data_IF_129958176262
#
_entry.id   IF_129958176262
#
_cell.length_a   1.000
_cell.length_b   1.000
_cell.length_c   1.000
_cell.angle_alpha   90.00
_cell.angle_beta   90.00
_cell.angle_gamma   90.00
#
_symmetry.space_group_name_H-M   'P 1'
#
loop_
_entity.id
_entity.type
_entity.pdbx_description
1 polymer ?
#
# COMPACT_ATOMS: atom_id res chain seq x y z
N UNK A 1 2.58 5.53 7.72
CA UNK A 1 1.88 7.07 7.95
C UNK A 1 2.62 8.00 7.24
N UNK A 2 3.12 7.63 6.05
CA UNK A 2 2.99 8.57 5.24
C UNK A 2 2.47 8.52 3.83
N UNK A 3 1.52 7.50 3.77
CA UNK A 3 0.28 7.58 2.44
C UNK A 3 -0.83 8.87 3.16
N UNK A 4 -0.71 8.78 4.16
CA UNK A 4 -2.14 9.76 5.09
C UNK A 4 -1.68 10.91 4.25
N UNK A 5 -0.28 11.81 4.67
CA UNK A 5 0.38 13.44 4.39
C UNK A 5 0.26 13.05 2.71
N UNK A 6 1.43 12.09 2.23
CA UNK A 6 0.77 12.14 0.68
C UNK A 6 -0.57 12.29 0.38
N UNK A 7 -1.72 11.72 0.66
CA UNK A 7 -3.37 11.82 0.90
C UNK A 7 -3.58 13.42 0.90
N UNK A 8 -3.22 14.33 1.80
CA UNK A 8 -3.37 15.18 1.90
C UNK A 8 -2.77 16.34 0.61
N UNK A 9 -1.58 16.12 0.19
CA UNK A 9 -1.03 17.19 -0.11
C UNK A 9 -1.26 17.13 -1.73
N UNK A 10 -1.99 15.39 -2.25
CA UNK A 10 -2.64 15.59 -3.49
C UNK A 10 -3.93 16.52 -3.22
N UNK A 11 -4.91 16.11 -2.52
CA UNK A 11 -6.24 16.60 -3.01
C UNK A 11 -6.21 17.99 -2.15
N UNK A 12 -5.21 18.48 -1.42
CA UNK A 12 -4.57 19.78 -1.24
C UNK A 12 -3.81 20.76 -2.66
N UNK A 13 -3.32 19.78 -3.61
CA UNK A 13 -2.58 20.44 -4.24
C UNK A 13 -3.46 20.55 -5.34
N UNK A 14 -4.91 19.45 -6.12
CA UNK A 14 -5.79 19.12 -6.72
C UNK A 14 -6.64 20.76 -6.42
N UNK A 15 -7.61 20.40 -5.07
CA UNK A 15 -8.29 21.72 -4.76
C UNK A 15 -7.93 23.06 -4.52
N UNK A 16 -6.56 23.03 -4.43
CA UNK A 16 -5.77 24.48 -4.19
C UNK A 16 -5.61 24.80 -5.62
N UNK A 17 -4.52 24.54 -7.17
CA UNK A 17 -4.83 24.73 -8.03
C UNK A 17 -6.68 25.09 -8.53
N UNK A 18 -7.52 24.28 -8.68
CA UNK A 18 -9.12 24.96 -8.63
C UNK A 18 -9.01 26.39 -8.40
N UNK A 19 -9.17 25.99 -6.95
CA UNK A 19 -9.74 27.45 -6.52
C UNK A 19 -8.73 28.61 -6.75
N UNK A 20 -7.33 28.48 -7.22
CA UNK A 20 -6.62 29.38 -7.64
C UNK A 20 -6.89 30.40 -9.14
N UNK A 21 -7.56 29.21 -9.45
CA UNK A 21 -8.16 29.29 -10.86
C UNK A 21 -9.58 30.05 -10.82
N UNK A 22 -10.17 30.47 -9.94
CA UNK A 22 -11.81 30.79 -9.42
C UNK A 22 -12.57 29.35 -9.79
N UNK A 23 -12.40 28.76 -10.45
CA UNK A 23 -12.77 27.20 -10.32
C UNK A 23 -13.82 26.55 -9.97
N UNK A 24 -15.45 26.57 -10.37
CA UNK A 24 -16.19 25.79 -9.93
C UNK A 24 -15.77 24.65 -9.14
N UNK A 25 -15.61 24.39 -8.05
CA UNK A 25 -15.39 22.30 -7.61
C UNK A 25 -16.37 21.38 -7.76
N UNK A 26 -17.73 22.33 -8.19
CA UNK A 26 -18.58 21.29 -8.82
C UNK A 26 -18.79 20.52 -10.14
N UNK A 27 -17.64 21.40 -11.27
CA UNK A 27 -17.10 21.03 -12.15
C UNK A 27 -16.61 19.40 -12.24
N UNK A 28 -15.19 19.41 -10.85
CA UNK A 28 -14.88 17.99 -10.46
C UNK A 28 -15.23 16.84 -10.27
N UNK A 29 -16.90 16.99 -9.80
CA UNK A 29 -17.43 15.69 -9.44
C UNK A 29 -18.64 15.29 -10.26
N UNK A 30 -17.50 15.08 -11.51
CA UNK A 30 -18.33 14.64 -12.89
C UNK A 30 -18.39 13.07 -13.13
N UNK A 31 -19.62 12.52 -12.75
CA UNK A 31 -19.64 10.99 -12.78
C UNK A 31 -19.05 10.00 -14.16
N UNK A 32 -19.06 10.91 -15.35
CA UNK A 32 -18.57 10.63 -16.57
C UNK A 32 -16.87 10.31 -16.56
N UNK A 33 -15.90 11.04 -15.77
CA UNK A 33 -14.61 11.48 -16.05
C UNK A 33 -13.94 9.74 -14.48
N UNK A 34 -14.94 9.86 -13.87
CA UNK A 34 -14.71 8.66 -13.00
C UNK A 34 -14.96 7.68 -13.44
N UNK A 35 -15.63 7.15 -14.19
CA UNK A 35 -16.02 5.74 -15.68
C UNK A 35 -14.38 6.24 -16.20
N UNK A 36 -14.34 7.30 -16.97
CA UNK A 36 -13.19 7.20 -18.03
C UNK A 36 -11.82 7.35 -17.42
N UNK A 37 -11.84 7.71 -15.98
CA UNK A 37 -10.32 8.01 -15.50
C UNK A 37 -10.44 6.39 -14.64
N UNK A 38 -11.36 5.70 -13.81
CA UNK A 38 -11.16 4.96 -12.62
C UNK A 38 -10.99 3.90 -13.73
N UNK A 39 -12.01 3.50 -15.05
CA UNK A 39 -11.86 2.16 -15.96
C UNK A 39 -10.95 2.52 -16.83
N UNK A 40 -10.48 3.69 -17.11
CA UNK A 40 -8.99 3.27 -17.82
C UNK A 40 -8.04 2.81 -16.74
N UNK A 41 -7.37 2.83 -15.41
CA UNK A 41 -6.83 2.71 -14.61
C UNK A 41 -6.96 1.29 -13.98
N UNK A 42 -8.48 1.07 -13.76
CA UNK A 42 -8.78 -0.57 -13.80
C UNK A 42 -7.95 -1.45 -15.04
N UNK A 43 -8.25 -0.65 -16.09
CA UNK A 43 -8.24 -1.72 -17.30
C UNK A 43 -6.43 -2.01 -17.39
N UNK A 44 -5.84 -0.85 -17.81
CA UNK A 44 -4.67 -1.12 -17.43
C UNK A 44 -4.00 -1.49 -16.55
N UNK A 45 -4.52 -2.10 -14.99
CA UNK A 45 -3.92 -2.68 -14.11
C UNK A 45 -4.19 -4.07 -14.58
N UNK A 46 -5.39 -4.56 -15.08
CA UNK A 46 -5.36 -6.17 -15.68
C UNK A 46 -4.80 -5.85 -16.82
N UNK A 47 -4.47 -5.25 -17.25
CA UNK A 47 -3.26 -5.47 -18.75
C UNK A 47 -1.60 -5.57 -18.09
N UNK A 48 -1.36 -4.97 -16.91
CA UNK A 48 -0.34 -4.84 -16.29
C UNK A 48 0.55 -6.16 -15.56
N UNK A 49 -0.55 -7.21 -15.31
CA UNK A 49 -0.33 -8.35 -14.20
C UNK A 49 -1.25 -10.05 -14.57
N UNK A 50 -0.45 -10.70 -14.37
CA UNK A 50 -2.24 -12.14 -14.11
C UNK A 50 -2.40 -11.63 -12.77
N UNK A 51 -3.31 -12.46 -12.87
CA UNK A 51 -4.89 -11.92 -12.11
C UNK A 51 -4.59 -12.39 -10.69
N UNK A 52 -3.91 -13.31 -10.19
CA UNK A 52 -3.26 -13.41 -9.08
C UNK A 52 -2.61 -11.95 -8.34
N UNK A 53 -1.72 -10.99 -8.89
CA UNK A 53 -0.80 -9.94 -8.64
C UNK A 53 -2.17 -9.15 -8.40
N UNK A 54 -3.09 -8.41 -9.42
CA UNK A 54 -4.21 -7.61 -8.86
C UNK A 54 -4.96 -8.19 -7.59
N UNK A 55 -5.13 -9.09 -7.86
CA UNK A 55 -6.11 -9.59 -6.27
C UNK A 55 -4.66 -9.11 -5.45
N UNK A 56 -3.85 -9.17 -4.88
CA UNK A 56 -2.83 -9.36 -4.07
C UNK A 56 -2.71 -7.65 -3.84
N UNK A 57 -2.48 -6.93 -5.37
CA UNK A 57 -3.20 -5.55 -4.98
C UNK A 57 -4.00 -5.00 -4.24
N UNK A 58 -5.29 -5.49 -4.65
CA UNK A 58 -5.67 -4.90 -4.02
C UNK A 58 -6.23 -5.19 -2.96
N UNK A 59 -6.00 -6.64 -1.82
CA UNK A 59 -5.96 -6.60 -0.75
C UNK A 59 -4.63 -5.87 0.03
N UNK A 60 -3.90 -5.36 -0.56
CA UNK A 60 -2.73 -4.61 -0.27
C UNK A 60 -2.80 -3.22 -0.40
N UNK A 61 -3.75 -2.56 -0.81
CA UNK A 61 -4.59 -1.28 -1.00
C UNK A 61 -5.12 -0.85 0.54
N UNK A 62 -5.69 -1.52 0.85
CA UNK A 62 -6.19 -1.76 2.23
C UNK A 62 -5.77 -1.40 3.05
N UNK A 63 -4.52 -2.70 3.05
CA UNK A 63 -3.56 -2.92 4.14
C UNK A 63 -2.36 -1.55 4.10
N UNK A 64 -2.42 -0.58 2.85
CA UNK A 64 -1.87 0.49 3.32
C UNK A 64 -2.35 1.47 4.15
N UNK A 65 -3.76 1.69 4.44
CA UNK A 65 -4.02 2.40 4.96
C UNK A 65 -4.23 2.03 6.24
N UNK A 66 -4.08 0.62 6.99
CA UNK A 66 -4.37 0.40 8.52
C UNK A 66 -3.41 -0.19 8.90
N UNK A 67 -2.06 -0.76 7.91
CA UNK A 67 -0.51 -0.97 8.26
C UNK A 67 0.12 -0.05 9.10
N UNK A 68 0.13 -0.99 9.86
CA UNK A 68 1.99 -0.32 11.23
C UNK A 68 2.68 -0.79 10.37
N UNK A 69 3.50 0.68 9.99
CA UNK A 69 4.68 0.42 9.84
C UNK A 69 5.68 -0.68 10.55
N UNK A 70 6.64 -1.52 10.32
CA UNK A 70 7.43 -2.55 11.47
C UNK A 70 8.23 -1.39 12.34
N UNK A 71 7.99 -1.49 13.18
CA UNK A 71 8.86 -1.12 14.77
C UNK A 71 10.27 -1.60 14.53
N UNK A 72 11.15 -1.21 15.30
CA UNK A 72 12.14 -1.50 15.95
C UNK A 72 12.33 -3.37 17.63
N UNK A 73 10.85 -3.29 17.81
CA UNK A 73 10.24 -4.29 18.09
C UNK A 73 10.30 -5.21 17.44
N UNK A 74 9.27 -5.14 16.27
CA UNK A 74 9.03 -6.25 15.77
C UNK A 74 10.26 -6.71 15.10
N UNK A 75 11.40 -6.08 14.73
CA UNK A 75 12.60 -6.44 13.70
C UNK A 75 13.60 -6.95 15.10
N UNK A 76 13.79 -6.66 16.54
CA UNK A 76 14.84 -7.19 17.46
C UNK A 76 13.93 -8.35 18.11
N UNK A 77 12.48 -8.48 17.58
CA UNK A 77 11.58 -10.07 17.55
C UNK A 77 11.91 -10.85 16.97
N UNK A 78 11.99 -10.25 15.57
CA UNK A 78 12.45 -11.53 14.35
C UNK A 78 14.14 -12.06 14.45
N UNK A 79 15.10 -10.75 15.27
CA UNK A 79 16.13 -11.17 15.22
C UNK A 79 16.31 -12.06 16.64
N UNK A 80 15.88 -11.98 17.24
CA UNK A 80 15.39 -13.64 18.30
C UNK A 80 15.32 -14.25 18.11
N UNK A 81 13.92 -14.22 17.51
CA UNK A 81 13.67 -16.24 16.88
C UNK A 81 14.53 -16.59 16.23
N UNK A 82 15.74 -15.41 15.26
CA UNK A 82 16.32 -16.25 14.22
C UNK A 82 17.76 -16.66 14.87
N UNK A 83 18.10 -16.10 16.00
CA UNK A 83 18.99 -16.53 16.94
C UNK A 83 18.26 -17.84 17.46
N UNK A 84 17.66 -18.07 18.34
CA UNK A 84 16.94 -19.08 18.88
C UNK A 84 16.78 -20.25 18.04
N UNK A 85 16.44 -19.97 16.80
CA UNK A 85 16.46 -21.37 15.70
C UNK A 85 17.67 -21.82 15.28
N UNK A 86 18.81 -20.62 14.91
CA UNK A 86 20.55 -20.85 14.57
C UNK A 86 20.69 -21.83 15.76
N UNK A 87 20.32 -21.11 17.51
CA UNK A 87 20.69 -22.20 17.96
C UNK A 87 20.54 -23.64 18.41
N UNK A 88 19.59 -23.37 18.18
CA UNK A 88 18.88 -24.87 18.17
C UNK A 88 19.58 -26.26 17.41
N UNK A 89 19.58 -25.17 16.31
CA UNK A 89 20.33 -26.03 14.37
C UNK A 89 21.35 -26.64 15.58
N UNK A 90 22.04 -25.93 15.90
CA UNK A 90 24.14 -25.93 16.25
C UNK A 90 23.42 -27.13 17.13
N UNK A 91 22.60 -26.64 18.76
CA UNK A 91 23.19 -27.63 18.89
C UNK A 91 22.17 -29.39 19.34
N UNK A 92 21.18 -29.34 18.40
CA UNK A 92 20.27 -30.39 18.28
C UNK A 92 19.97 -31.03 16.53
N UNK A 93 20.85 -30.38 15.81
CA UNK A 93 21.13 -30.94 14.34
C UNK A 93 19.70 -30.09 13.68
N UNK A 94 20.00 -29.68 12.59
CA UNK A 94 19.46 -28.74 11.17
C UNK A 94 17.58 -29.72 11.28
N UNK A 95 17.43 -31.06 11.82
CA UNK A 95 16.35 -32.15 11.95
C UNK A 95 15.79 -31.59 13.40
N UNK A 96 15.81 -30.19 13.52
CA UNK A 96 15.15 -29.89 15.24
C UNK A 96 14.15 -29.13 14.58
N UNK A 97 14.67 -28.37 13.39
CA UNK A 97 14.17 -27.06 13.10
C UNK A 97 12.96 -27.24 11.72
N UNK A 98 12.92 -28.29 11.23
CA UNK A 98 12.04 -28.65 10.29
C UNK A 98 10.67 -28.98 11.03
#
# INVERSE_FOLDING_TARGET
MFAIIGMVVVLGGVIGGYLMEHGNLSVLFQPAELVIIGGAALGALLISAPLPVVLDVFKGVLKVLTGKDPDKKDYVEILMVLYDLLGMARREGVIAIE
#
